data_IF_700367331251
#
_entry.id   IF_700367331251
#
_cell.length_a   1.000
_cell.length_b   1.000
_cell.length_c   1.000
_cell.angle_alpha   90.00
_cell.angle_beta   90.00
_cell.angle_gamma   90.00
#
_symmetry.space_group_name_H-M   'P 1'
#
loop_
_entity.id
_entity.type
_entity.pdbx_description
1 polymer ?
#
# COMPACT_ATOMS: atom_id res chain seq x y z
N UNK A 1 -0.70 -12.36 10.50
CA UNK A 1 -1.30 -11.44 11.54
C UNK A 1 -2.18 -10.77 10.31
N UNK A 2 -2.43 -10.75 9.35
CA UNK A 2 -2.95 -9.77 7.87
C UNK A 2 -4.63 -9.21 8.01
N UNK A 3 -5.32 -9.89 9.03
CA UNK A 3 -6.78 -9.38 8.47
C UNK A 3 -7.22 -8.10 9.41
N UNK A 4 -6.44 -7.61 10.46
CA UNK A 4 -6.99 -6.11 10.92
C UNK A 4 -6.93 -4.80 10.25
N UNK A 5 -5.81 -4.71 9.10
CA UNK A 5 -5.51 -4.02 8.20
C UNK A 5 -6.64 -3.82 7.32
N UNK A 6 -7.47 -4.58 6.88
CA UNK A 6 -8.16 -4.67 5.29
C UNK A 6 -9.10 -3.33 5.64
N UNK A 7 -9.81 -2.88 6.88
CA UNK A 7 -11.13 -1.87 6.69
C UNK A 7 -10.07 -0.72 7.04
N UNK A 8 -8.45 -0.53 7.38
CA UNK A 8 -7.62 0.64 7.86
C UNK A 8 -6.76 0.84 5.63
N UNK A 9 -7.45 0.05 4.98
CA UNK A 9 -6.30 -0.13 3.89
C UNK A 9 -7.39 0.24 2.60
N UNK A 10 -8.74 0.58 2.81
CA UNK A 10 -10.00 0.81 1.93
C UNK A 10 -10.00 2.46 2.27
N UNK A 11 -8.74 2.69 1.59
CA UNK A 11 -8.34 4.18 1.66
C UNK A 11 -9.26 5.07 1.20
N UNK A 12 -10.01 4.94 0.15
CA UNK A 12 -10.71 6.57 -0.02
C UNK A 12 -11.52 6.45 0.62
N UNK A 13 -12.60 5.85 1.38
CA UNK A 13 -13.22 6.25 2.75
C UNK A 13 -12.41 7.13 3.93
N UNK A 14 -11.02 6.91 4.20
CA UNK A 14 -10.11 7.61 5.29
C UNK A 14 -9.79 8.93 4.52
N UNK A 15 -9.32 9.24 3.88
CA UNK A 15 -8.58 10.29 3.06
C UNK A 15 -9.44 11.57 3.16
N UNK A 16 -10.68 11.60 3.11
CA UNK A 16 -11.43 13.00 3.31
C UNK A 16 -11.64 13.41 5.02
N UNK A 17 -11.71 11.78 5.46
CA UNK A 17 -11.49 12.14 7.29
C UNK A 17 -9.94 12.59 7.55
N UNK A 18 -9.17 12.38 7.30
CA UNK A 18 -7.35 12.52 7.20
C UNK A 18 -7.60 14.19 6.83
N UNK A 19 -8.31 14.58 5.87
CA UNK A 19 -8.09 15.86 5.51
C UNK A 19 -8.78 16.90 6.06
N UNK A 20 -10.14 16.63 6.52
CA UNK A 20 -10.89 17.36 7.31
C UNK A 20 -9.69 17.32 8.94
N UNK A 21 -9.40 16.15 9.52
CA UNK A 21 -8.64 16.62 10.59
C UNK A 21 -7.31 17.57 10.64
N UNK A 22 -6.92 17.11 9.48
CA UNK A 22 -5.67 17.73 9.14
C UNK A 22 -5.41 19.44 8.97
N UNK A 23 -6.89 19.89 8.43
CA UNK A 23 -7.36 21.26 8.29
C UNK A 23 -7.40 21.37 9.74
N UNK A 24 -8.49 20.92 10.67
CA UNK A 24 -8.73 21.49 12.18
C UNK A 24 -7.59 21.66 13.00
N UNK A 25 -6.22 20.84 13.10
CA UNK A 25 -5.09 20.77 13.33
C UNK A 25 -4.71 21.96 12.75
N UNK A 26 -4.20 22.36 11.70
CA UNK A 26 -3.79 23.57 11.02
C UNK A 26 -4.58 24.98 11.44
N UNK A 27 -5.78 24.92 11.60
CA UNK A 27 -6.41 25.90 11.61
C UNK A 27 -6.70 26.29 12.94
N UNK A 28 -6.42 25.18 14.12
CA UNK A 28 -6.15 25.72 15.68
C UNK A 28 -4.75 25.63 15.55
N UNK A 29 -3.44 24.91 15.30
CA UNK A 29 -1.98 25.43 15.49
C UNK A 29 -1.90 26.23 14.95
N UNK A 30 -1.86 26.84 13.83
CA UNK A 30 -1.01 27.71 13.29
C UNK A 30 -1.24 29.52 13.48
N UNK A 31 -2.42 29.32 14.39
CA UNK A 31 -2.64 30.94 15.33
C UNK A 31 -2.40 30.70 16.24
N UNK A 32 -1.75 29.47 16.50
CA UNK A 32 -1.88 28.84 18.70
C UNK A 32 -0.32 29.51 18.65
N UNK A 33 0.47 28.66 17.22
CA UNK A 33 2.10 29.02 17.47
C UNK A 33 2.29 30.91 17.00
N UNK A 34 1.69 31.27 16.39
CA UNK A 34 1.82 33.13 16.04
C UNK A 34 1.68 33.46 17.18
N UNK A 35 0.07 33.38 17.14
CA UNK A 35 -0.31 34.13 18.52
C UNK A 35 -1.52 33.87 19.17
N UNK A 36 -0.66 32.64 20.40
CA UNK A 36 -1.38 31.81 21.41
C UNK A 36 -2.34 32.66 22.32
N UNK A 37 -2.25 34.06 22.69
CA UNK A 37 -3.17 34.71 23.02
C UNK A 37 -4.47 34.69 22.19
N UNK A 38 -4.69 34.47 21.26
CA UNK A 38 -5.86 34.38 20.37
C UNK A 38 -7.01 33.65 20.58
N UNK A 39 -6.44 32.38 21.15
CA UNK A 39 -7.70 31.40 21.13
C UNK A 39 -7.69 31.68 22.56
N UNK A 40 -7.01 31.97 23.76
CA UNK A 40 -7.62 32.59 25.18
C UNK A 40 -8.72 33.52 25.06
N UNK A 41 -8.31 34.97 24.22
CA UNK A 41 -9.22 35.89 23.71
C UNK A 41 -10.77 35.93 23.07
N UNK A 42 -10.58 34.75 22.39
CA UNK A 42 -12.24 33.80 21.66
C UNK A 42 -12.64 33.12 23.36
N UNK A 43 -11.94 32.20 23.44
CA UNK A 43 -12.62 31.70 24.63
C UNK A 43 -12.99 32.10 26.06
N UNK A 44 -12.28 33.75 26.19
CA UNK A 44 -12.59 34.34 27.33
C UNK A 44 -13.74 35.66 26.67
N UNK A 45 -14.17 35.65 25.33
CA UNK A 45 -15.60 36.55 24.82
C UNK A 45 -16.49 35.55 24.76
N UNK A 46 -16.36 34.39 25.21
CA UNK A 46 -17.84 33.29 25.17
C UNK A 46 -18.46 33.13 26.91
N UNK A 47 -16.66 33.79 27.90
CA UNK A 47 -17.15 33.38 28.96
C UNK A 47 -18.33 34.62 29.75
N UNK A 48 -19.60 34.32 30.65
CA UNK A 48 -20.21 35.00 30.75
C UNK A 48 -20.58 35.49 31.88
N UNK A 49 -19.11 34.90 32.87
CA UNK A 49 -18.80 35.29 34.33
C UNK A 49 -18.36 36.60 33.99
N UNK A 50 -18.70 37.63 35.16
CA UNK A 50 -18.21 38.84 35.97
C UNK A 50 -17.07 38.72 36.38
N UNK A 51 -16.18 39.20 36.01
CA UNK A 51 -15.03 39.44 36.87
C UNK A 51 -15.72 40.31 38.57
N UNK A 52 -15.01 39.96 39.65
CA UNK A 52 -15.20 40.15 41.05
C UNK A 52 -14.28 41.24 41.00
N UNK A 53 -15.14 42.54 41.09
CA UNK A 53 -14.87 43.93 41.57
C UNK A 53 -13.33 44.19 42.76
N UNK A 54 -13.17 42.78 43.16
CA UNK A 54 -12.02 42.95 44.39
C UNK A 54 -10.95 42.08 43.60
N UNK A 55 -10.90 41.10 42.36
CA UNK A 55 -10.20 39.97 41.71
C UNK A 55 -8.86 40.71 42.06
N UNK A 56 -7.64 40.31 42.52
CA UNK A 56 -6.42 40.40 42.17
C UNK A 56 -5.95 40.53 40.86
N UNK A 57 -4.27 41.16 40.43
CA UNK A 57 -4.12 41.73 39.43
C UNK A 57 -3.69 40.37 38.47
N UNK A 58 -3.77 39.05 38.94
CA UNK A 58 -3.79 37.74 38.05
C UNK A 58 -4.65 37.04 38.15
N UNK A 59 -5.53 37.57 38.44
CA UNK A 59 -7.02 36.92 38.74
C UNK A 59 -7.74 37.55 37.59
N UNK A 60 -7.81 38.88 37.54
CA UNK A 60 -8.34 40.22 36.34
C UNK A 60 -7.50 39.71 34.81
N UNK A 61 -6.38 39.74 35.08
CA UNK A 61 -5.79 38.90 33.80
C UNK A 61 -6.15 37.87 33.04
N UNK A 62 -5.92 36.43 34.07
CA UNK A 62 -7.07 35.39 33.78
C UNK A 62 -8.01 35.28 32.89
N UNK A 63 -9.04 36.29 33.75
CA UNK A 63 -10.48 36.75 32.91
C UNK A 63 -10.36 37.23 32.26
N UNK A 64 -9.42 38.36 31.60
CA UNK A 64 -8.99 38.84 30.47
C UNK A 64 -8.68 38.05 29.28
N UNK A 65 -8.44 36.53 30.04
CA UNK A 65 -7.93 35.74 28.69
C UNK A 65 -6.22 35.81 28.36
N UNK A 66 -5.64 36.77 29.21
CA UNK A 66 -3.89 36.65 29.16
C UNK A 66 -3.22 35.98 30.05
N UNK A 67 -2.76 34.65 29.23
CA UNK A 67 -2.01 33.87 29.26
C UNK A 67 -0.78 33.59 30.22
N UNK A 68 -0.47 33.78 30.97
CA UNK A 68 0.92 33.85 31.60
C UNK A 68 2.11 32.90 30.92
N UNK A 69 3.53 33.23 31.23
CA UNK A 69 4.41 32.85 30.36
C UNK A 69 4.77 31.47 30.10
N UNK A 70 4.32 30.82 30.88
CA UNK A 70 4.09 28.96 31.43
C UNK A 70 3.17 28.39 30.39
N UNK A 71 1.71 29.09 30.63
CA UNK A 71 0.50 28.36 29.66
C UNK A 71 1.07 29.45 28.50
N UNK A 72 1.57 30.10 28.01
CA UNK A 72 1.89 30.69 26.11
C UNK A 72 2.62 29.31 25.89
N UNK A 73 4.38 28.99 26.52
CA UNK A 73 4.87 27.87 26.60
C UNK A 73 4.25 26.58 25.93
N UNK A 74 3.56 26.70 27.18
CA UNK A 74 3.08 24.86 27.06
C UNK A 74 1.83 24.55 25.58
N UNK A 75 1.38 26.08 25.53
CA UNK A 75 0.03 25.92 24.28
C UNK A 75 0.95 25.62 23.17
N UNK A 76 2.12 26.34 22.77
CA UNK A 76 2.88 26.77 21.76
C UNK A 76 4.13 25.49 21.91
N UNK A 77 4.12 24.54 22.89
CA UNK A 77 4.51 23.03 22.50
C UNK A 77 3.54 22.30 22.56
N UNK A 78 2.45 22.28 22.53
CA UNK A 78 1.46 21.48 22.23
C UNK A 78 0.94 21.45 20.77
N UNK A 79 0.98 22.69 20.26
CA UNK A 79 0.14 23.10 18.77
C UNK A 79 1.68 22.59 18.44
N UNK A 80 2.66 22.65 18.17
CA UNK A 80 3.50 22.20 17.79
C UNK A 80 3.54 20.27 17.62
N UNK A 81 3.40 20.12 18.59
CA UNK A 81 3.50 18.66 18.83
C UNK A 81 2.35 17.97 17.81
N UNK A 82 0.85 18.92 17.75
CA UNK A 82 0.00 18.60 17.21
C UNK A 82 0.05 18.88 15.10
N UNK A 83 1.22 19.91 15.12
CA UNK A 83 1.10 19.78 13.69
C UNK A 83 2.64 18.45 13.20
N UNK A 84 3.04 18.15 14.21
CA UNK A 84 3.97 16.75 14.05
C UNK A 84 3.12 15.73 13.57
N UNK A 85 1.86 15.29 14.61
CA UNK A 85 1.08 14.73 14.61
C UNK A 85 0.35 14.42 13.17
N UNK A 86 -0.20 15.64 12.74
CA UNK A 86 -1.36 15.72 11.43
C UNK A 86 0.13 15.35 10.35
N UNK A 87 1.51 15.70 10.34
CA UNK A 87 2.82 15.23 9.47
C UNK A 87 2.53 14.14 9.33
N UNK A 88 2.50 13.44 10.75
CA UNK A 88 2.71 11.69 11.00
C UNK A 88 1.52 11.43 10.19
N UNK A 89 0.37 11.51 10.27
CA UNK A 89 -1.05 11.08 9.59
C UNK A 89 -0.89 10.90 8.15
N UNK A 90 -0.51 11.69 7.85
CA UNK A 90 -0.21 12.28 6.11
C UNK A 90 0.56 11.11 5.74
N UNK A 91 2.21 11.59 6.81
CA UNK A 91 3.46 10.31 6.29
C UNK A 91 2.67 8.76 6.21
N UNK A 92 1.58 8.44 7.16
CA UNK A 92 1.15 6.96 7.77
C UNK A 92 0.34 7.30 6.31
N UNK A 93 -0.35 8.00 5.89
CA UNK A 93 -1.65 7.72 5.08
C UNK A 93 -1.01 7.71 3.52
N UNK A 94 -0.04 8.21 2.67
CA UNK A 94 0.94 7.81 1.89
C UNK A 94 1.28 6.62 1.60
N UNK A 95 2.13 6.31 2.81
CA UNK A 95 2.59 4.62 2.97
C UNK A 95 1.54 3.67 2.73
N UNK A 96 0.54 3.63 2.78
CA UNK A 96 -0.21 2.55 3.15
C UNK A 96 -1.00 2.77 1.54
N UNK A 97 -1.02 4.11 0.93
CA UNK A 97 -1.72 4.05 -0.52
C UNK A 97 -0.58 3.48 -1.48
N UNK A 98 0.53 3.60 -1.06
CA UNK A 98 1.57 3.23 -2.07
C UNK A 98 1.94 1.66 -2.15
N UNK A 99 1.37 1.13 -0.58
CA UNK A 99 1.61 -0.11 -0.60
C UNK A 99 0.23 -1.04 -1.62
N UNK A 100 -0.87 -0.50 -1.27
CA UNK A 100 -1.94 -0.99 -2.22
C UNK A 100 -1.91 -0.35 -3.56
N UNK A 101 -1.92 0.71 -4.34
CA UNK A 101 -0.94 1.10 -5.27
C UNK A 101 -0.36 0.06 -6.18
N UNK A 102 1.16 -0.66 -5.27
CA UNK A 102 1.58 -1.59 -5.55
C UNK A 102 1.46 -2.83 -5.81
N UNK A 103 0.23 -3.30 -5.14
CA UNK A 103 -0.30 -4.20 -5.36
C UNK A 103 -1.24 -4.71 -6.64
N UNK A 104 -1.97 -3.26 -6.44
CA UNK A 104 -2.98 -2.88 -8.08
C UNK A 104 -2.02 -3.27 -8.92
N UNK A 105 -0.79 -2.44 -9.26
CA UNK A 105 -0.24 -1.97 -10.44
C UNK A 105 0.42 -3.42 -10.55
N UNK A 106 1.06 -4.46 -9.65
CA UNK A 106 1.30 -5.18 -9.94
C UNK A 106 0.23 -6.27 -10.38
N UNK A 107 -0.48 -6.77 -10.01
CA UNK A 107 -2.14 -7.37 -10.33
C UNK A 107 -2.57 -7.10 -12.04
N UNK A 108 -2.63 -6.14 -12.28
CA UNK A 108 -2.60 -5.48 -13.67
C UNK A 108 -1.48 -5.46 -14.76
N UNK A 109 -0.43 -5.92 -13.90
CA UNK A 109 1.23 -6.27 -14.85
C UNK A 109 0.88 -7.86 -14.88
N UNK A 110 0.49 -8.48 -14.61
CA UNK A 110 0.13 -9.91 -14.15
C UNK A 110 -1.07 -10.27 -14.95
N UNK A 111 -1.94 -9.23 -15.64
CA UNK A 111 -2.77 -9.53 -16.15
C UNK A 111 -4.29 -9.19 -15.74
N UNK A 112 -4.60 -8.83 -14.35
CA UNK A 112 -5.67 -9.15 -13.81
C UNK A 112 -6.45 -7.61 -14.41
N UNK A 113 -7.95 -7.92 -14.23
CA UNK A 113 -9.13 -6.45 -14.82
C UNK A 113 -9.55 -6.13 -13.58
N UNK A 114 -10.51 -4.81 -13.93
CA UNK A 114 -10.55 -4.21 -12.67
C UNK A 114 -12.46 -4.88 -12.62
N UNK A 115 -12.42 -4.96 -11.20
CA UNK A 115 -13.55 -6.16 -10.84
C UNK A 115 -14.35 -5.31 -9.61
N UNK A 116 -15.52 -5.64 -9.33
CA UNK A 116 -16.34 -4.95 -8.29
C UNK A 116 -15.75 -5.45 -6.74
N UNK A 117 -14.74 -5.76 -6.43
CA UNK A 117 -14.52 -6.35 -5.35
C UNK A 117 -13.20 -6.25 -5.51
N UNK A 118 -12.40 -4.59 -5.44
CA UNK A 118 -10.97 -4.11 -5.69
C UNK A 118 -10.45 -3.49 -4.32
N UNK A 119 -11.42 -3.30 -3.28
CA UNK A 119 -10.91 -2.47 -2.15
C UNK A 119 -9.51 -2.56 -1.64
N UNK A 120 -9.09 -4.26 -1.41
CA UNK A 120 -7.45 -4.30 -1.28
C UNK A 120 -7.39 -4.64 -2.04
N UNK A 121 -6.26 -4.62 -2.67
CA UNK A 121 -5.59 -4.83 -4.43
C UNK A 121 -4.64 -6.15 -3.16
N UNK A 122 -4.05 -5.66 -2.66
CA UNK A 122 -2.86 -7.10 -1.68
C UNK A 122 -4.17 -8.19 -1.22
N UNK A 123 -5.16 -8.18 -1.08
CA UNK A 123 -5.98 -9.58 -0.91
C UNK A 123 -6.76 -9.64 -1.83
N UNK A 124 -7.19 -8.78 -2.18
CA UNK A 124 -8.71 -9.25 -3.63
C UNK A 124 -8.26 -9.24 -5.20
N UNK A 125 -6.94 -8.43 -5.39
CA UNK A 125 -6.33 -9.15 -6.73
C UNK A 125 -5.34 -9.78 -6.74
N UNK A 126 -4.39 -9.69 -6.04
CA UNK A 126 -2.87 -10.56 -6.48
C UNK A 126 -3.14 -11.25 -4.96
N UNK A 127 -2.96 -12.65 -4.85
CA UNK A 127 -2.92 -13.71 -3.88
C UNK A 127 -1.41 -14.69 -4.10
N UNK A 128 -0.84 -15.03 -3.20
CA UNK A 128 0.11 -16.05 -3.54
C UNK A 128 -0.99 -17.88 -3.65
N UNK A 129 -0.44 -18.66 -4.35
CA UNK A 129 -0.64 -19.89 -4.53
C UNK A 129 -1.05 -20.31 -3.21
N UNK A 130 -1.91 -21.28 -3.17
CA UNK A 130 -2.81 -22.10 -1.93
C UNK A 130 -2.05 -23.24 -2.70
N UNK A 131 -2.07 -23.90 -3.80
CA UNK A 131 -2.24 -25.35 -4.28
C UNK A 131 -0.87 -25.16 -5.02
N UNK A 132 0.45 -25.73 -4.81
CA UNK A 132 1.47 -26.35 -5.32
C UNK A 132 2.22 -25.36 -5.98
N UNK A 133 3.03 -26.00 -6.40
CA UNK A 133 4.24 -24.68 -7.25
C UNK A 133 4.25 -24.90 -9.03
N UNK A 134 3.03 -26.13 -9.14
CA UNK A 134 3.36 -26.21 -10.51
C UNK A 134 4.10 -27.15 -11.17
N UNK A 135 5.45 -27.46 -10.39
CA UNK A 135 6.09 -28.66 -10.64
C UNK A 135 6.01 -30.16 -11.14
N UNK A 136 5.41 -29.84 -12.28
CA UNK A 136 4.91 -31.15 -13.00
C UNK A 136 4.67 -30.83 -14.65
N UNK A 137 4.59 -32.04 -15.67
CA UNK A 137 4.43 -31.42 -17.17
C UNK A 137 3.12 -31.62 -17.28
N UNK A 138 2.43 -30.83 -18.47
CA UNK A 138 1.54 -30.86 -18.83
C UNK A 138 0.70 -32.22 -18.86
N UNK A 139 -0.87 -32.51 -18.72
CA UNK A 139 -1.58 -33.50 -19.16
C UNK A 139 -1.95 -33.53 -20.40
N UNK A 140 -2.70 -31.93 -20.24
CA UNK A 140 -3.42 -31.40 -21.38
C UNK A 140 -2.62 -31.47 -23.04
N UNK A 141 -3.46 -31.75 -24.04
CA UNK A 141 -3.47 -31.91 -25.26
C UNK A 141 -3.11 -30.50 -25.94
N UNK A 142 -3.98 -29.71 -25.45
CA UNK A 142 -4.08 -28.22 -25.80
C UNK A 142 -4.43 -27.46 -24.64
N UNK A 143 -2.82 -27.44 -23.99
CA UNK A 143 -2.36 -26.24 -22.84
C UNK A 143 -2.25 -25.17 -23.29
N UNK A 144 -2.68 -23.99 -22.25
CA UNK A 144 -2.55 -22.71 -22.41
C UNK A 144 -1.58 -21.75 -22.22
N UNK A 145 -1.49 -20.60 -22.79
CA UNK A 145 0.05 -19.36 -22.70
C UNK A 145 0.04 -19.11 -21.75
N UNK A 146 0.65 -18.68 -20.28
CA UNK A 146 1.20 -18.06 -19.76
C UNK A 146 1.91 -16.62 -20.17
N UNK A 147 1.12 -15.76 -19.88
CA UNK A 147 1.64 -14.23 -20.85
C UNK A 147 2.49 -13.50 -20.15
N UNK A 148 2.63 -14.28 -18.67
CA UNK A 148 3.86 -12.87 -17.79
C UNK A 148 4.62 -13.65 -16.79
N UNK A 149 5.55 -13.59 -16.65
CA UNK A 149 6.52 -13.53 -15.35
C UNK A 149 7.11 -12.28 -14.68
N UNK A 150 8.10 -12.70 -13.19
CA UNK A 150 8.46 -11.64 -12.91
C UNK A 150 10.03 -12.25 -12.13
N UNK A 151 10.99 -12.05 -12.52
CA UNK A 151 12.28 -12.28 -12.00
C UNK A 151 12.34 -11.99 -10.78
N UNK A 152 12.68 -12.48 -9.53
CA UNK A 152 13.74 -12.18 -8.80
C UNK A 152 14.76 -12.06 -8.10
N UNK A 153 15.55 -11.14 -8.76
CA UNK A 153 16.39 -11.00 -8.85
C UNK A 153 17.18 -10.13 -7.46
N UNK A 154 18.00 -10.46 -6.61
CA UNK A 154 18.82 -10.10 -5.42
C UNK A 154 17.87 -9.23 -4.32
N UNK A 155 16.75 -8.30 -4.77
CA UNK A 155 16.06 -7.93 -3.85
C UNK A 155 14.28 -7.84 -4.35
N UNK A 156 14.12 -8.53 -3.25
CA UNK A 156 12.65 -9.04 -3.22
C UNK A 156 11.76 -7.85 -3.74
N UNK A 157 10.76 -8.27 -4.57
CA UNK A 157 9.81 -7.17 -5.28
C UNK A 157 8.52 -6.78 -3.79
N UNK A 158 9.09 -5.56 -3.48
CA UNK A 158 7.96 -5.06 -1.91
C UNK A 158 6.30 -5.05 -1.83
N UNK A 159 5.67 -5.62 -3.04
CA UNK A 159 4.55 -5.72 -3.08
C UNK A 159 4.25 -7.04 -2.42
N UNK A 160 4.92 -8.07 -2.38
CA UNK A 160 5.01 -9.43 -2.14
C UNK A 160 5.09 -9.46 -0.06
N UNK A 161 5.61 -8.42 -0.02
CA UNK A 161 5.29 -8.25 1.89
C UNK A 161 4.11 -8.36 2.00
N UNK A 162 2.66 -7.28 1.17
CA UNK A 162 0.97 -7.06 1.27
C UNK A 162 0.56 -8.32 1.05
N UNK A 163 0.69 -9.10 -0.06
CA UNK A 163 -0.29 -10.09 -0.25
C UNK A 163 -0.71 -11.11 0.38
N UNK A 164 -1.44 -11.67 0.05
CA UNK A 164 -2.28 -12.66 1.06
C UNK A 164 -1.37 -13.86 0.34
N UNK A 165 -0.92 -14.90 1.58
CA UNK A 165 -0.49 -16.02 1.37
C UNK A 165 1.02 -15.98 0.74
N UNK A 166 1.45 -14.63 0.89
CA UNK A 166 3.01 -14.64 0.43
C UNK A 166 4.03 -15.69 0.23
N UNK A 167 4.58 -16.05 -0.51
CA UNK A 167 5.64 -17.04 -1.06
C UNK A 167 6.68 -16.71 0.00
N UNK A 168 7.46 -17.94 0.46
CA UNK A 168 8.45 -17.12 0.69
C UNK A 168 9.91 -17.48 0.09
N UNK A 169 10.78 -16.64 0.08
CA UNK A 169 11.68 -15.84 -0.40
C UNK A 169 12.80 -16.99 -0.91
N UNK A 170 13.65 -17.36 0.09
CA UNK A 170 14.45 -18.45 -0.18
C UNK A 170 14.14 -19.51 -1.15
N UNK A 171 12.65 -19.49 -1.43
CA UNK A 171 12.02 -20.66 -2.53
C UNK A 171 11.65 -20.11 -3.88
N UNK A 172 11.74 -18.76 -4.34
CA UNK A 172 11.08 -18.58 -5.34
C UNK A 172 12.76 -17.43 -5.68
N UNK A 173 12.91 -17.80 -7.25
CA UNK A 173 13.19 -17.43 -8.59
C UNK A 173 12.97 -16.71 -9.17
N UNK A 174 11.85 -17.28 -9.75
CA UNK A 174 10.42 -16.80 -10.73
C UNK A 174 9.58 -16.51 -10.01
N UNK A 175 8.27 -15.94 -10.66
CA UNK A 175 7.02 -16.08 -9.59
C UNK A 175 6.23 -15.84 -11.45
N UNK A 176 5.35 -16.70 -11.42
CA UNK A 176 4.23 -16.81 -12.16
C UNK A 176 2.88 -16.56 -11.93
N UNK A 177 1.98 -15.56 -12.65
CA UNK A 177 0.81 -15.17 -12.32
C UNK A 177 -0.31 -15.97 -13.31
N UNK A 178 -0.99 -16.06 -12.55
CA UNK A 178 -2.23 -16.89 -13.43
C UNK A 178 -3.44 -16.27 -12.66
N UNK A 179 -4.89 -16.20 -13.44
CA UNK A 179 -6.20 -15.98 -13.16
C UNK A 179 -6.38 -16.59 -11.87
N UNK A 180 -6.76 -16.87 -10.87
CA UNK A 180 -7.32 -17.51 -9.55
C UNK A 180 -7.57 -18.59 -9.67
N UNK A 181 -8.69 -18.84 -10.61
CA UNK A 181 -8.97 -20.08 -10.76
C UNK A 181 -8.31 -21.01 -11.72
N UNK A 182 -7.83 -20.77 -12.52
CA UNK A 182 -6.85 -21.35 -13.04
C UNK A 182 -5.29 -22.14 -12.14
N UNK A 183 -5.13 -21.48 -10.97
CA UNK A 183 -3.92 -21.38 -10.55
C UNK A 183 -3.71 -22.93 -10.41
N UNK A 184 -4.50 -23.53 -10.04
CA UNK A 184 -4.36 -24.94 -10.25
C UNK A 184 -3.77 -25.57 -11.08
N UNK A 185 -3.84 -25.13 -12.01
CA UNK A 185 -3.81 -25.87 -13.43
C UNK A 185 -2.60 -25.28 -14.21
N UNK A 186 -1.85 -24.74 -13.17
CA UNK A 186 -0.41 -24.33 -14.02
C UNK A 186 0.74 -25.68 -13.64
N UNK A 187 1.32 -25.65 -14.90
CA UNK A 187 2.16 -26.48 -15.41
C UNK A 187 3.38 -25.84 -15.32
N UNK A 188 4.50 -26.07 -14.86
CA UNK A 188 6.16 -25.72 -14.72
C UNK A 188 6.83 -26.87 -14.86
N UNK A 189 7.97 -26.89 -16.30
CA UNK A 189 8.54 -28.01 -16.61
C UNK A 189 10.07 -27.31 -16.47
N UNK A 190 10.91 -27.15 -15.98
CA UNK A 190 12.23 -26.89 -15.60
C UNK A 190 12.81 -28.08 -16.67
N UNK A 191 13.79 -27.48 -18.09
CA UNK A 191 14.38 -28.16 -19.07
C UNK A 191 15.88 -28.07 -18.89
N UNK A 192 16.56 -28.68 -19.83
CA UNK A 192 17.97 -28.06 -19.77
C UNK A 192 18.05 -27.13 -19.80
N UNK A 193 17.57 -26.39 -21.37
CA UNK A 193 17.80 -25.17 -22.78
C UNK A 193 16.68 -24.17 -21.98
N UNK A 194 15.77 -24.84 -21.68
CA UNK A 194 14.41 -23.87 -21.50
C UNK A 194 13.73 -24.25 -19.91
N UNK A 195 12.91 -22.99 -19.43
CA UNK A 195 11.70 -23.71 -18.41
C UNK A 195 10.33 -23.05 -19.74
N UNK A 196 9.78 -24.37 -19.50
CA UNK A 196 8.14 -24.28 -20.17
C UNK A 196 7.42 -24.21 -18.79
N UNK A 197 6.46 -23.27 -19.67
CA UNK A 197 5.13 -22.62 -18.00
C UNK A 197 3.84 -22.74 -19.27
N UNK A 198 2.98 -23.24 -18.68
CA UNK A 198 1.74 -23.31 -19.39
C UNK A 198 0.44 -23.38 -18.50
N UNK A 199 -0.80 -23.09 -18.86
CA UNK A 199 -1.96 -23.36 -17.77
C UNK A 199 -2.75 -24.51 -18.41
N UNK A 200 -2.50 -25.91 -17.49
CA UNK A 200 -2.84 -27.58 -18.17
C UNK A 200 -4.01 -27.58 -18.20
N UNK A 201 -5.13 -26.50 -18.62
CA UNK A 201 -6.50 -26.79 -18.75
C UNK A 201 -7.05 -26.56 -20.37
N UNK A 202 -7.79 -27.40 -21.06
CA UNK A 202 -8.42 -27.38 -22.62
C UNK A 202 -9.07 -26.31 -22.54
N UNK A 203 -10.18 -26.02 -21.34
CA UNK A 203 -10.71 -24.59 -21.72
C UNK A 203 -10.44 -23.05 -21.40
N UNK A 204 -10.25 -22.06 -22.22
CA UNK A 204 -9.39 -20.61 -22.07
C UNK A 204 -9.96 -20.45 -20.38
N UNK A 205 -9.15 -20.13 -20.05
CA UNK A 205 -8.90 -19.10 -18.54
C UNK A 205 -9.52 -18.10 -18.58
N UNK A 206 -10.89 -17.77 -17.90
CA UNK A 206 -11.57 -16.66 -17.57
C UNK A 206 -10.91 -15.16 -17.27
N UNK A 207 -11.15 -14.46 -17.90
CA UNK A 207 -10.54 -13.25 -17.13
C UNK A 207 -11.10 -12.89 -15.97
N UNK A 208 -10.23 -12.54 -14.97
CA UNK A 208 -10.92 -12.02 -13.33
C UNK A 208 -10.01 -10.82 -13.46
N UNK A 209 -10.81 -10.27 -12.23
CA UNK A 209 -10.02 -8.82 -11.46
C UNK A 209 -8.84 -9.87 -10.06
N UNK A 210 -8.79 -10.74 -9.96
CA UNK A 210 -7.83 -11.82 -9.12
C UNK A 210 -6.57 -12.89 -9.66
N UNK A 211 -5.38 -12.26 -9.04
CA UNK A 211 -4.23 -12.95 -10.22
C UNK A 211 -3.90 -13.94 -8.60
N UNK A 212 -3.30 -15.42 -9.09
CA UNK A 212 -2.83 -15.81 -8.51
C UNK A 212 -1.11 -15.77 -8.37
N UNK A 213 0.03 -15.50 -7.61
CA UNK A 213 1.16 -15.58 -7.78
C UNK A 213 1.49 -17.18 -7.38
N UNK A 214 2.22 -17.93 -8.53
CA UNK A 214 3.29 -18.85 -8.15
C UNK A 214 4.95 -18.90 -7.69
N UNK A 215 5.20 -19.08 -6.84
CA UNK A 215 7.42 -18.99 -7.32
C UNK A 215 7.49 -20.26 -7.19
N UNK A 216 8.54 -20.12 -7.97
CA UNK A 216 9.35 -21.09 -8.62
C UNK A 216 10.54 -21.41 -8.05
N UNK A 217 11.29 -22.06 -7.43
CA UNK A 217 12.62 -22.39 -7.24
C UNK A 217 13.22 -23.09 -8.71
N UNK A 218 13.87 -22.41 -8.89
CA UNK A 218 15.05 -23.14 -10.04
C UNK A 218 16.15 -24.00 -9.64
N UNK A 219 15.91 -25.23 -10.25
CA UNK A 219 17.07 -26.35 -10.07
C UNK A 219 18.41 -25.77 -10.31
N UNK A 220 18.60 -24.63 -11.31
CA UNK A 220 19.80 -24.26 -12.03
C UNK A 220 19.42 -22.89 -12.27
N UNK A 221 20.68 -22.39 -12.19
CA UNK A 221 20.73 -21.15 -12.39
C UNK A 221 19.80 -20.96 -14.44
N UNK A 222 18.99 -19.77 -13.96
CA UNK A 222 18.25 -19.50 -15.62
C UNK A 222 19.32 -19.49 -16.70
N UNK A 223 20.21 -18.98 -16.61
CA UNK A 223 21.70 -18.40 -16.99
C UNK A 223 20.75 -17.94 -18.76
N UNK A 224 21.71 -18.98 -20.05
CA UNK A 224 20.57 -18.14 -21.28
C UNK A 224 19.62 -19.43 -21.38
N UNK A 225 19.22 -19.79 -20.34
CA UNK A 225 17.69 -20.59 -20.34
C UNK A 225 16.76 -19.30 -20.89
N UNK A 226 15.82 -19.95 -22.21
CA UNK A 226 14.51 -19.23 -22.40
C UNK A 226 13.40 -19.38 -21.60
N UNK A 227 12.43 -18.97 -20.88
CA UNK A 227 11.09 -18.98 -20.59
C UNK A 227 10.32 -19.30 -21.53
N UNK A 228 9.56 -20.35 -21.60
CA UNK A 228 8.52 -20.63 -23.01
C UNK A 228 7.37 -20.69 -22.58
N UNK A 229 6.12 -20.68 -23.57
CA UNK A 229 5.02 -21.34 -23.17
C UNK A 229 4.80 -21.92 -24.40
N UNK A 230 3.45 -22.32 -24.59
CA UNK A 230 2.81 -22.59 -26.04
C UNK A 230 3.76 -22.49 -27.12
N UNK A 231 3.84 -23.56 -27.73
CA UNK A 231 4.86 -23.42 -28.94
C UNK A 231 6.00 -22.68 -29.06
N UNK A 232 6.47 -22.88 -27.88
CA UNK A 232 7.97 -22.05 -28.08
C UNK A 232 8.22 -20.61 -27.57
N UNK A 233 6.57 -19.84 -27.82
CA UNK A 233 6.49 -18.81 -27.32
C UNK A 233 7.62 -17.73 -26.27
N UNK A 234 7.77 -16.96 -26.28
CA UNK A 234 8.74 -16.63 -24.91
C UNK A 234 7.18 -15.74 -24.37
N UNK A 235 7.68 -15.80 -22.87
CA UNK A 235 6.90 -15.48 -21.63
C UNK A 235 7.13 -13.97 -21.38
N UNK A 236 6.45 -12.67 -21.79
CA UNK A 236 6.98 -11.58 -21.53
C UNK A 236 7.58 -11.18 -19.70
N UNK A 237 8.76 -10.84 -19.71
CA UNK A 237 9.05 -10.50 -18.53
C UNK A 237 8.40 -8.76 -18.02
N UNK A 238 8.08 -9.41 -16.55
CA UNK A 238 7.24 -7.73 -16.16
C UNK A 238 8.21 -7.83 -15.05
N UNK A 239 7.98 -6.06 -14.93
CA UNK A 239 8.98 -5.45 -13.43
C UNK A 239 8.32 -5.16 -12.56
N UNK A 240 6.89 -5.12 -11.84
CA UNK A 240 5.93 -4.46 -11.24
C UNK A 240 6.71 -3.91 -9.50
N UNK A 241 7.66 -3.45 -9.58
CA UNK A 241 8.49 -2.61 -8.12
C UNK A 241 7.64 -1.88 -7.66
N UNK A 242 7.71 -1.37 -6.14
CA UNK A 242 6.86 0.11 -5.79
C UNK A 242 8.53 1.17 -6.06
N UNK A 243 8.06 2.18 -6.51
CA UNK A 243 9.03 3.10 -6.50
C UNK A 243 9.23 3.20 -4.88
N UNK A 244 10.38 3.79 -5.13
CA UNK A 244 10.93 4.74 -4.05
C UNK A 244 10.26 5.73 -2.72
N UNK A 245 10.33 5.62 -1.73
CA UNK A 245 9.71 7.08 -0.81
C UNK A 245 10.17 8.34 -1.51
N UNK A 246 11.27 8.65 -1.50
CA UNK A 246 11.91 9.36 -2.40
C UNK A 246 11.45 9.73 -3.37
N UNK A 247 11.15 8.55 -4.39
CA UNK A 247 10.37 8.88 -5.92
C UNK A 247 9.24 9.36 -5.68
N UNK A 248 8.02 8.69 -4.84
CA UNK A 248 6.61 9.02 -4.44
C UNK A 248 6.63 10.74 -4.06
N UNK A 249 7.35 10.98 -2.68
CA UNK A 249 7.56 11.82 -2.46
C UNK A 249 8.52 13.49 -3.79
N UNK A 250 9.04 13.21 -4.57
CA UNK A 250 9.26 14.20 -5.72
C UNK A 250 8.25 14.06 -6.81
N UNK A 251 7.36 12.83 -6.98
CA UNK A 251 6.46 13.16 -7.89
C UNK A 251 4.91 13.59 -7.12
N UNK A 252 4.82 14.38 -5.89
CA UNK A 252 3.69 14.75 -5.23
C UNK A 252 4.57 16.10 -5.60
N UNK A 253 5.81 16.66 -5.14
CA UNK A 253 6.23 17.63 -5.05
C UNK A 253 6.41 18.44 -6.52
N UNK A 254 6.57 17.41 -7.40
CA UNK A 254 6.08 18.05 -9.29
C UNK A 254 5.19 17.92 -10.02
N UNK A 255 4.02 17.32 -9.21
CA UNK A 255 2.75 17.13 -9.81
C UNK A 255 2.31 15.90 -10.79
N UNK A 256 3.58 15.37 -11.04
CA UNK A 256 3.85 13.93 -11.65
C UNK A 256 4.42 14.01 -13.17
#
# INVERSE_FOLDING_TARGET
MAPYLAAVRNYWSLLPAVVVIVVLILVYAVPTIINPQWTSSITAMFRTTAVPADATGEEARRAAGILGPQQLKSRRMLAIAMVVGAVALIGFNISLNREAVGCYKAARAFGAIDGPDTKDPCIDMIYGTFIGDGSRPPDEKSPQPVKYYQRVDGKKPKYLKWIQNAPKYDEADLLFGTVGKCASDLSVQQLEDKIMVVVDADSPCPEDSNMSITPIKLKKPLGDRKIVTVGDEPVSEIKPDMDSWFTVLKKLATGG
#
